data_IF_946462398335
#
_entry.id   IF_946462398335
#
_cell.length_a   1.000
_cell.length_b   1.000
_cell.length_c   1.000
_cell.angle_alpha   90.00
_cell.angle_beta   90.00
_cell.angle_gamma   90.00
#
_symmetry.space_group_name_H-M   'P 1'
#
loop_
_entity.id
_entity.type
_entity.pdbx_description
1 polymer ?
#
# COMPACT_ATOMS: atom_id res chain seq x y z
N UNK A 1 8.76 23.88 -11.87
CA UNK A 1 9.94 23.19 -10.71
C UNK A 1 8.96 22.83 -9.28
N UNK A 2 8.84 21.73 -8.91
CA UNK A 2 8.53 21.36 -7.59
C UNK A 2 9.18 21.94 -6.60
N UNK A 3 8.41 22.24 -5.66
CA UNK A 3 9.15 22.60 -4.17
C UNK A 3 10.17 22.11 -3.65
N UNK A 4 10.43 20.95 -4.00
CA UNK A 4 11.05 20.52 -3.06
C UNK A 4 12.59 20.08 -4.43
N UNK A 5 12.62 20.55 -5.32
CA UNK A 5 13.37 20.13 -6.85
C UNK A 5 13.45 19.09 -6.99
N UNK A 6 12.41 18.19 -7.13
CA UNK A 6 12.03 16.65 -7.66
C UNK A 6 11.96 16.92 -9.19
N UNK A 7 12.34 16.10 -10.26
CA UNK A 7 11.61 15.88 -11.70
C UNK A 7 10.34 15.39 -11.37
N UNK A 8 9.93 15.92 -12.70
CA UNK A 8 8.10 15.50 -12.83
C UNK A 8 7.70 14.17 -12.27
N UNK A 9 8.74 12.83 -12.53
CA UNK A 9 8.72 11.37 -13.06
C UNK A 9 10.22 10.95 -11.42
N UNK A 10 10.25 12.02 -10.90
CA UNK A 10 11.11 11.50 -10.03
C UNK A 10 10.40 11.02 -8.32
N UNK A 11 10.61 9.29 -7.62
CA UNK A 11 10.36 9.46 -6.37
C UNK A 11 10.89 10.11 -5.07
N UNK A 12 10.01 10.24 -4.10
CA UNK A 12 10.59 11.09 -3.61
C UNK A 12 11.84 9.98 -2.72
N UNK A 13 12.90 10.14 -2.10
CA UNK A 13 13.36 9.03 -1.56
C UNK A 13 12.54 8.02 -0.50
N UNK A 14 13.14 6.64 -1.05
CA UNK A 14 11.97 5.52 -0.70
C UNK A 14 12.90 4.30 0.22
N UNK A 15 12.69 3.91 1.61
CA UNK A 15 13.32 3.47 2.60
C UNK A 15 12.58 2.49 2.33
N UNK A 16 13.00 0.56 2.54
CA UNK A 16 11.96 0.27 2.90
C UNK A 16 12.87 -1.03 4.46
N UNK A 17 12.87 -1.29 5.45
CA UNK A 17 13.36 -1.60 7.09
C UNK A 17 12.46 -3.07 7.03
N UNK A 18 12.88 -3.71 7.15
CA UNK A 18 12.57 -5.01 7.69
C UNK A 18 12.56 -5.60 8.72
N UNK A 19 11.84 -6.15 9.24
CA UNK A 19 11.91 -7.14 10.30
C UNK A 19 12.15 -5.79 11.50
N UNK A 20 11.40 -4.65 11.62
CA UNK A 20 11.03 -3.67 11.98
C UNK A 20 10.70 -4.00 13.50
N UNK A 21 9.65 -4.65 13.94
CA UNK A 21 8.93 -5.10 15.29
C UNK A 21 9.67 -6.81 15.37
N UNK A 22 9.60 -7.26 16.53
CA UNK A 22 9.71 -8.52 16.78
C UNK A 22 8.57 -9.69 16.93
N UNK A 23 7.44 -9.00 17.12
CA UNK A 23 6.45 -9.71 17.72
C UNK A 23 5.73 -10.87 16.58
N UNK A 24 5.51 -10.06 15.04
CA UNK A 24 4.74 -10.02 13.89
C UNK A 24 5.63 -10.94 12.95
N UNK A 25 4.95 -11.90 12.50
CA UNK A 25 5.39 -12.73 11.47
C UNK A 25 6.18 -11.90 10.16
N UNK A 26 5.56 -10.94 9.57
CA UNK A 26 6.28 -9.87 8.83
C UNK A 26 6.35 -8.48 9.40
N UNK A 27 7.37 -8.06 9.42
CA UNK A 27 7.02 -6.19 9.94
C UNK A 27 8.00 -5.28 9.36
N UNK A 28 7.53 -4.12 8.74
CA UNK A 28 8.04 -3.64 7.52
C UNK A 28 7.90 -1.96 8.48
N UNK A 29 8.89 -1.02 8.50
CA UNK A 29 8.55 0.43 8.19
C UNK A 29 9.58 0.73 6.93
N UNK A 30 8.35 1.06 5.76
CA UNK A 30 8.12 2.29 4.99
C UNK A 30 8.40 3.71 5.15
N UNK A 31 9.06 3.95 4.60
CA UNK A 31 9.20 5.41 4.36
C UNK A 31 9.42 5.66 2.46
N UNK A 32 8.56 6.94 2.63
CA UNK A 32 8.32 7.56 1.33
C UNK A 32 8.69 8.77 1.39
N UNK A 33 10.17 9.65 1.30
CA UNK A 33 10.28 10.66 1.79
C UNK A 33 9.99 10.79 3.38
N UNK A 34 8.71 11.99 3.98
CA UNK A 34 8.21 12.40 5.17
C UNK A 34 7.30 11.43 5.40
N UNK A 35 6.33 10.63 4.83
CA UNK A 35 5.84 9.70 4.83
C UNK A 35 5.85 8.32 5.03
N UNK A 36 5.86 7.93 6.85
CA UNK A 36 6.41 7.00 7.57
C UNK A 36 5.18 5.85 8.00
N UNK A 37 4.85 4.67 7.47
CA UNK A 37 4.07 3.85 7.77
C UNK A 37 4.67 2.19 8.17
N UNK A 38 3.99 2.19 9.77
CA UNK A 38 4.52 0.72 9.86
C UNK A 38 3.46 -0.64 9.22
N UNK A 39 4.33 -1.44 8.43
CA UNK A 39 3.46 -2.44 7.99
C UNK A 39 3.38 -3.68 8.51
N UNK A 40 2.32 -4.51 9.64
CA UNK A 40 2.77 -5.74 10.11
C UNK A 40 1.93 -6.78 9.36
N UNK A 41 2.54 -8.02 9.58
CA UNK A 41 1.29 -9.32 8.77
C UNK A 41 1.19 -10.26 10.20
N UNK A 42 0.34 -10.53 10.38
CA UNK A 42 0.29 -11.49 11.50
C UNK A 42 -0.27 -12.58 11.19
N UNK A 43 0.12 -14.30 11.03
CA UNK A 43 -0.85 -15.16 11.02
C UNK A 43 -1.23 -15.60 12.29
N UNK A 44 -3.00 -16.00 11.32
CA UNK A 44 -4.00 -16.39 12.30
C UNK A 44 -3.92 -17.95 11.48
N UNK A 45 -4.03 -18.93 12.65
CA UNK A 45 -4.22 -20.07 12.25
C UNK A 45 -6.11 -20.89 12.37
N UNK A 46 -6.89 -19.61 11.87
CA UNK A 46 -8.22 -19.65 11.70
C UNK A 46 -8.73 -18.56 10.55
N UNK A 47 -9.78 -18.85 9.79
CA UNK A 47 -10.28 -18.26 8.41
C UNK A 47 -11.54 -17.92 9.50
N UNK A 48 -12.39 -16.51 8.82
CA UNK A 48 -13.94 -16.12 9.00
C UNK A 48 -14.74 -16.95 8.62
N UNK A 49 -15.52 -17.24 9.53
CA UNK A 49 -16.50 -18.39 9.49
C UNK A 49 -17.34 -18.47 7.97
N UNK A 50 -17.23 -17.68 6.91
CA UNK A 50 -17.62 -17.49 5.75
C UNK A 50 -17.12 -18.38 4.63
N UNK A 51 -16.26 -18.77 5.31
CA UNK A 51 -14.89 -19.96 4.58
C UNK A 51 -14.45 -20.60 5.20
N UNK A 52 -14.82 -21.07 6.71
CA UNK A 52 -14.63 -22.28 7.38
C UNK A 52 -14.72 -23.76 6.67
N UNK A 53 -14.25 -24.49 5.89
CA UNK A 53 -14.34 -25.77 5.60
C UNK A 53 -14.23 -25.46 3.62
N UNK A 54 -13.33 -24.94 3.13
CA UNK A 54 -12.99 -24.24 2.00
C UNK A 54 -12.15 -24.14 1.35
N UNK A 55 -11.20 -25.24 2.28
CA UNK A 55 -9.75 -25.23 1.89
C UNK A 55 -8.89 -23.78 1.45
N UNK A 56 -9.50 -22.60 1.91
CA UNK A 56 -8.89 -21.65 1.19
C UNK A 56 -8.74 -20.17 2.50
N UNK A 57 -7.73 -19.47 2.36
CA UNK A 57 -7.05 -18.88 3.02
C UNK A 57 -7.93 -17.35 2.79
N UNK A 58 -7.16 -16.37 3.94
CA UNK A 58 -8.05 -14.81 3.81
C UNK A 58 -6.68 -14.14 4.33
N UNK A 59 -7.06 -12.81 3.32
CA UNK A 59 -6.23 -11.92 3.88
C UNK A 59 -7.07 -10.59 4.11
N UNK A 60 -6.68 -10.04 5.32
CA UNK A 60 -7.82 -8.97 5.61
C UNK A 60 -6.61 -7.64 6.01
N UNK A 61 -6.90 -6.44 5.88
CA UNK A 61 -6.38 -5.36 6.20
C UNK A 61 -6.79 -4.02 7.06
N UNK A 62 -6.23 -3.42 8.59
CA UNK A 62 -6.40 -2.46 9.34
C UNK A 62 -5.74 -1.36 8.14
N UNK A 63 -6.26 -0.13 8.98
CA UNK A 63 -5.70 0.86 8.79
C UNK A 63 -5.93 2.14 9.84
N UNK A 64 -4.82 2.88 10.02
CA UNK A 64 -4.70 3.72 10.96
C UNK A 64 -3.67 5.20 11.06
N UNK A 65 -4.16 5.92 10.99
CA UNK A 65 -3.45 7.25 11.86
C UNK A 65 -3.30 7.66 13.12
N UNK A 66 -1.70 7.68 13.29
CA UNK A 66 -1.67 8.03 14.80
C UNK A 66 -2.07 9.94 15.22
N UNK A 67 -2.54 9.79 16.80
CA UNK A 67 -2.98 11.12 16.28
C UNK A 67 -2.07 12.67 16.27
N UNK A 68 -0.72 11.82 16.06
CA UNK A 68 0.28 13.07 15.72
C UNK A 68 0.90 13.23 14.66
N UNK A 69 0.23 12.07 13.64
CA UNK A 69 0.74 11.75 12.36
C UNK A 69 0.89 13.00 11.43
N UNK A 70 -0.20 13.70 11.94
CA UNK A 70 0.23 15.24 10.75
C UNK A 70 0.59 16.50 11.34
N UNK A 71 0.09 17.42 10.92
CA UNK A 71 0.95 18.95 11.89
C UNK A 71 -0.05 19.31 12.49
N UNK A 72 -1.35 18.66 12.56
CA UNK A 72 -2.45 18.60 14.46
C UNK A 72 -2.51 17.65 13.97
N UNK A 73 -2.89 17.62 16.14
CA UNK A 73 -3.00 16.21 16.42
C UNK A 73 -5.06 16.20 15.98
N UNK A 74 -4.98 14.53 15.61
CA UNK A 74 -6.13 14.24 15.26
C UNK A 74 -6.65 13.20 16.48
N UNK A 75 -8.22 13.20 16.77
CA UNK A 75 -8.54 12.40 17.37
C UNK A 75 -8.66 10.82 17.57
N UNK A 76 -7.89 9.95 18.08
CA UNK A 76 -8.45 8.49 17.73
C UNK A 76 -9.36 8.13 17.53
N UNK A 77 -9.54 7.16 16.57
CA UNK A 77 -10.97 6.31 16.11
C UNK A 77 -11.21 5.42 17.37
N UNK A 78 -10.36 4.65 18.00
CA UNK A 78 -11.24 4.09 18.85
C UNK A 78 -11.75 4.82 19.88
N UNK A 79 -11.44 5.95 20.28
CA UNK A 79 -12.03 6.99 21.28
C UNK A 79 -13.42 7.02 20.29
N UNK A 80 -13.28 7.47 19.50
CA UNK A 80 -15.01 7.88 18.88
C UNK A 80 -15.85 6.55 18.58
N UNK A 81 -15.28 5.70 19.15
CA UNK A 81 -16.17 4.41 18.89
C UNK A 81 -16.77 3.66 17.31
N UNK A 82 -16.06 4.74 16.63
CA UNK A 82 -16.02 4.16 15.17
C UNK A 82 -15.18 4.98 14.17
N UNK A 83 -14.69 3.90 12.95
CA UNK A 83 -14.20 4.25 12.11
C UNK A 83 -14.72 5.29 11.33
N UNK A 84 -13.74 6.29 10.52
CA UNK A 84 -14.14 7.29 9.28
C UNK A 84 -14.71 6.13 8.07
N UNK A 85 -15.22 7.25 7.09
CA UNK A 85 -15.47 6.01 5.76
C UNK A 85 -14.00 6.11 5.12
N UNK A 86 -12.94 7.04 5.37
CA UNK A 86 -11.64 6.90 4.37
C UNK A 86 -10.93 5.79 5.19
N UNK A 87 -11.19 5.94 6.17
CA UNK A 87 -10.40 4.73 6.75
C UNK A 87 -10.67 3.40 6.47
N UNK A 88 -12.00 3.05 6.42
CA UNK A 88 -12.58 1.27 5.77
C UNK A 88 -12.33 1.36 4.67
N UNK A 89 -12.45 2.62 3.59
CA UNK A 89 -12.53 2.39 2.19
C UNK A 89 -10.68 1.91 2.26
N UNK A 90 -9.18 2.60 2.86
CA UNK A 90 -7.94 2.12 2.51
C UNK A 90 -7.91 1.13 2.99
N UNK A 91 -8.66 0.23 4.53
CA UNK A 91 -8.47 -1.23 4.50
C UNK A 91 -9.12 -1.94 3.58
N UNK A 92 -10.14 -1.56 2.80
CA UNK A 92 -10.14 -2.71 1.54
C UNK A 92 -9.38 -1.98 0.69
N UNK A 93 -8.86 -1.46 0.08
CA UNK A 93 -8.13 -1.35 -0.83
C UNK A 93 -7.30 -2.31 -0.34
N UNK A 94 -6.57 -1.91 0.54
CA UNK A 94 -4.95 -3.21 0.97
C UNK A 94 -5.63 -3.86 0.83
N UNK A 95 -6.13 -4.58 1.68
CA UNK A 95 -6.73 -6.01 1.47
C UNK A 95 -6.94 -6.79 0.04
N UNK A 96 -7.51 -5.80 -0.86
CA UNK A 96 -7.81 -5.86 -2.29
C UNK A 96 -7.00 -6.54 -3.00
N UNK A 97 -5.65 -5.02 -3.04
CA UNK A 97 -4.37 -5.20 -3.46
C UNK A 97 -3.62 -6.37 -3.26
N UNK A 98 -3.46 -6.81 -1.90
CA UNK A 98 -2.89 -8.03 -1.75
C UNK A 98 -3.24 -9.40 -2.03
N UNK A 99 -4.98 -9.24 -1.96
CA UNK A 99 -5.46 -10.69 -2.26
C UNK A 99 -5.26 -10.82 -3.81
N UNK A 100 -5.11 -9.85 -4.48
CA UNK A 100 -5.24 -10.17 -5.79
C UNK A 100 -3.49 -10.79 -6.10
N UNK A 101 -2.57 -10.50 -5.71
CA UNK A 101 -1.46 -11.37 -6.22
C UNK A 101 -1.35 -12.26 -5.38
N UNK A 102 -2.03 -13.08 -4.49
CA UNK A 102 -1.85 -14.47 -4.02
C UNK A 102 -2.73 -15.37 -4.03
N UNK A 103 -2.62 -16.79 -4.25
CA UNK A 103 -3.63 -17.80 -4.11
C UNK A 103 -3.79 -18.33 -3.03
N UNK A 104 -5.07 -17.96 -2.66
CA UNK A 104 -5.69 -18.32 -1.04
C UNK A 104 -6.05 -18.94 -1.13
N UNK A 105 -5.78 -20.09 -1.84
CA UNK A 105 -6.70 -21.79 -1.98
C UNK A 105 -4.76 -22.32 -1.46
N UNK A 106 -3.49 -21.97 -1.85
CA UNK A 106 -2.28 -22.42 -1.43
C UNK A 106 -1.79 -21.71 0.03
N UNK A 107 -2.59 -21.33 0.18
CA UNK A 107 -2.51 -20.49 1.93
C UNK A 107 -2.75 -21.44 2.31
N UNK A 108 -3.90 -22.41 2.40
CA UNK A 108 -4.95 -22.78 3.32
C UNK A 108 -5.50 -22.34 4.17
N UNK A 109 -6.32 -22.89 4.87
CA UNK A 109 -7.55 -22.11 6.17
C UNK A 109 -6.81 -21.68 7.09
N UNK A 110 -6.04 -20.13 6.88
CA UNK A 110 -5.41 -19.16 7.26
C UNK A 110 -5.98 -18.07 7.40
N UNK A 111 -5.23 -17.25 8.23
CA UNK A 111 -6.22 -15.89 8.17
C UNK A 111 -4.40 -14.38 8.20
N UNK A 112 -3.62 -14.32 6.97
CA UNK A 112 -3.02 -13.01 7.33
C UNK A 112 -3.83 -11.67 7.30
N UNK A 113 -3.44 -11.47 8.63
CA UNK A 113 -4.07 -10.09 8.81
C UNK A 113 -2.91 -8.88 8.68
N UNK A 114 -3.10 -8.16 8.23
CA UNK A 114 -2.59 -6.68 7.95
C UNK A 114 -2.94 -5.45 8.62
N UNK A 115 -1.67 -5.42 9.67
CA UNK A 115 -1.96 -3.62 10.29
C UNK A 115 -0.78 -2.63 9.84
N UNK A 116 -1.63 -1.32 9.09
CA UNK A 116 -1.00 -0.69 8.52
C UNK A 116 -1.07 1.03 9.73
N UNK A 117 0.01 1.08 10.20
CA UNK A 117 -0.55 2.69 11.07
C UNK A 117 0.64 3.96 10.74
N UNK A 118 0.14 4.87 10.05
CA UNK A 118 0.62 6.00 9.85
C UNK A 118 1.11 6.39 10.95
N UNK A 119 2.96 6.60 10.95
CA UNK A 119 3.69 7.16 11.79
C UNK A 119 3.78 8.71 11.72
N UNK A 120 4.00 9.07 10.59
CA UNK A 120 3.97 10.08 9.87
C UNK A 120 3.50 10.21 8.58
N UNK A 121 2.74 11.39 8.54
CA UNK A 121 2.20 11.57 6.95
C UNK A 121 2.20 12.85 6.47
N UNK A 122 2.79 12.70 4.74
CA UNK A 122 3.38 13.58 4.27
C UNK A 122 2.82 13.32 2.56
N UNK A 123 1.23 13.11 2.17
CA UNK A 123 0.88 12.28 1.27
C UNK A 123 1.20 10.91 0.83
N UNK A 124 -0.04 10.30 0.22
CA UNK A 124 0.62 9.03 -0.48
C UNK A 124 0.40 7.87 0.96
N UNK A 125 -0.03 8.44 1.96
CA UNK A 125 -0.16 6.97 2.91
C UNK A 125 -0.69 5.88 2.70
N UNK A 126 -1.70 5.57 1.76
CA UNK A 126 -2.59 4.49 0.97
C UNK A 126 -1.43 3.25 0.16
N UNK A 127 -1.00 4.12 -0.27
CA UNK A 127 0.15 3.88 -1.55
C UNK A 127 1.23 3.38 -0.53
N UNK A 128 1.89 3.99 0.07
CA UNK A 128 2.75 3.63 1.02
C UNK A 128 2.40 2.23 1.68
N UNK A 129 1.42 2.35 2.42
CA UNK A 129 0.41 0.96 3.25
C UNK A 129 0.87 0.02 2.24
N UNK A 130 0.41 -0.18 1.18
CA UNK A 130 0.23 -1.30 0.31
C UNK A 130 1.33 -1.75 -0.03
N UNK A 131 2.43 -0.93 -0.85
CA UNK A 131 4.16 -1.10 -1.02
C UNK A 131 4.41 -1.71 0.12
N UNK A 132 4.33 -0.93 1.25
CA UNK A 132 5.23 -1.77 2.49
C UNK A 132 4.19 -2.85 3.16
N UNK A 133 3.19 -3.17 3.11
CA UNK A 133 2.46 -4.28 3.52
C UNK A 133 2.55 -5.83 2.79
N UNK A 134 3.27 -4.99 1.25
CA UNK A 134 3.45 -6.47 0.18
C UNK A 134 4.95 -6.88 1.13
N UNK A 135 5.51 -6.15 1.29
CA UNK A 135 7.13 -6.90 1.93
C UNK A 135 6.75 -7.60 2.99
N UNK A 136 6.01 -7.15 4.08
CA UNK A 136 5.48 -7.63 5.45
C UNK A 136 5.11 -9.21 5.05
N UNK A 137 3.68 -9.16 4.09
CA UNK A 137 3.35 -10.44 3.59
C UNK A 137 4.27 -11.30 3.06
N UNK A 138 5.41 -10.84 2.02
CA UNK A 138 6.23 -12.40 1.61
C UNK A 138 7.15 -12.36 3.02
N UNK A 139 7.42 -11.62 4.13
CA UNK A 139 8.08 -12.11 4.95
C UNK A 139 7.33 -13.62 5.64
N UNK A 140 5.99 -12.87 6.12
CA UNK A 140 4.96 -13.56 7.19
C UNK A 140 4.74 -15.18 6.09
N UNK A 141 4.88 -15.28 4.99
CA UNK A 141 5.01 -16.25 4.11
C UNK A 141 5.77 -17.31 4.03
N UNK A 142 6.90 -16.53 3.99
CA UNK A 142 8.31 -16.91 4.25
C UNK A 142 8.63 -17.57 5.75
N UNK A 143 8.12 -17.37 6.48
CA UNK A 143 7.86 -17.99 7.91
C UNK A 143 6.81 -19.04 8.03
N UNK A 144 5.54 -18.97 6.94
CA UNK A 144 5.06 -20.11 7.04
C UNK A 144 5.53 -21.36 6.17
N UNK A 145 6.56 -21.06 5.51
CA UNK A 145 7.78 -22.16 4.26
C UNK A 145 8.76 -21.98 5.10
N UNK A 146 9.44 -21.64 6.01
CA UNK A 146 10.45 -21.91 7.17
C UNK A 146 10.01 -23.06 7.92
N UNK A 147 8.47 -23.19 8.81
CA UNK A 147 7.87 -23.66 9.23
C UNK A 147 7.52 -24.92 8.83
N UNK A 148 7.09 -25.19 7.40
CA UNK A 148 7.22 -26.10 6.45
C UNK A 148 5.19 -26.56 6.99
N UNK A 149 4.89 -25.22 7.08
CA UNK A 149 3.39 -25.00 7.60
C UNK A 149 2.81 -24.87 6.16
N UNK A 150 3.26 -24.40 4.88
CA UNK A 150 3.10 -24.51 3.42
C UNK A 150 3.94 -24.85 2.37
N UNK A 151 3.72 -26.06 1.69
CA UNK A 151 4.55 -26.70 0.51
C UNK A 151 5.17 -25.73 0.09
N UNK A 152 4.56 -24.66 -0.59
CA UNK A 152 4.77 -24.04 -1.70
C UNK A 152 4.21 -22.03 -1.63
N UNK A 153 5.33 -21.25 -2.18
CA UNK A 153 5.07 -20.05 -1.86
C UNK A 153 3.03 -19.70 -2.62
N UNK A 154 2.22 -19.28 -1.62
CA UNK A 154 0.98 -18.57 -2.63
C UNK A 154 1.13 -17.61 -3.61
N UNK A 155 2.21 -16.33 -3.09
CA UNK A 155 2.43 -15.47 -4.10
C UNK A 155 2.27 -16.11 -5.13
N UNK A 156 1.84 -15.42 -5.87
CA UNK A 156 1.75 -15.39 -7.49
C UNK A 156 2.12 -14.38 -8.11
N UNK A 157 1.92 -13.53 -8.08
CA UNK A 157 3.15 -11.74 -8.78
C UNK A 157 3.43 -10.95 -7.04
N UNK A 158 4.17 -9.68 -7.24
CA UNK A 158 4.09 -8.59 -6.71
C UNK A 158 3.44 -7.56 -6.71
N UNK A 159 3.10 -7.12 -5.61
CA UNK A 159 2.34 -5.81 -5.80
C UNK A 159 3.04 -3.71 -5.15
N UNK A 160 2.63 -2.81 -6.00
CA UNK A 160 3.09 -1.42 -5.33
C UNK A 160 1.50 -0.51 -5.82
N UNK A 161 2.15 0.24 -5.02
CA UNK A 161 0.65 1.26 -5.33
C UNK A 161 1.83 3.13 -5.13
N UNK A 162 1.34 4.37 -5.99
CA UNK A 162 1.88 5.42 -6.04
C UNK A 162 0.70 6.08 -6.29
N UNK A 163 1.06 7.26 -5.92
CA UNK A 163 0.15 8.51 -6.40
C UNK A 163 0.63 9.09 -7.26
N UNK A 164 -0.39 9.86 -8.65
CA UNK A 164 0.04 10.97 -9.26
C UNK A 164 -1.00 11.88 -9.59
N UNK A 165 -0.67 13.14 -10.24
CA UNK A 165 -1.75 14.22 -10.45
C UNK A 165 -1.11 14.71 -11.03
N UNK A 166 -1.87 15.70 -11.58
CA UNK A 166 -1.13 17.20 -12.70
C UNK A 166 -1.64 18.46 -12.17
N UNK A 167 -0.73 18.79 -12.01
CA UNK A 167 -0.23 20.49 -11.36
C UNK A 167 -0.37 21.27 -12.48
N UNK A 168 -1.03 21.93 -13.00
CA UNK A 168 -0.98 23.17 -13.92
C UNK A 168 -0.59 22.19 -15.37
N UNK A 169 -1.72 21.21 -15.77
CA UNK A 169 -1.39 20.61 -16.79
C UNK A 169 -0.18 19.73 -16.48
N UNK A 170 0.58 19.64 -15.87
CA UNK A 170 1.92 18.56 -16.14
C UNK A 170 1.49 17.38 -15.31
N UNK A 171 1.86 16.14 -15.83
CA UNK A 171 1.75 15.13 -15.09
C UNK A 171 3.02 15.04 -13.63
N UNK A 172 2.87 14.50 -12.37
CA UNK A 172 3.95 14.11 -11.23
C UNK A 172 3.64 13.16 -10.92
N UNK A 173 4.42 12.47 -10.26
CA UNK A 173 4.49 11.36 -9.65
C UNK A 173 5.03 11.15 -8.04
N UNK A 174 4.33 10.34 -7.60
CA UNK A 174 4.78 10.34 -5.84
C UNK A 174 4.17 12.03 -5.14
N UNK A 175 3.25 12.23 -5.19
CA UNK A 175 2.94 13.34 -4.47
C UNK A 175 2.79 13.15 -2.88
N UNK A 176 4.01 14.45 -2.76
CA UNK A 176 3.94 14.73 -1.43
C UNK A 176 2.41 15.91 -0.71
N UNK A 177 2.40 16.48 0.73
CA UNK A 177 1.15 16.58 1.00
C UNK A 177 0.39 18.07 0.29
N UNK A 178 1.32 18.49 0.27
CA UNK A 178 1.84 19.68 -0.46
C UNK A 178 1.30 19.97 -2.10
N UNK A 179 1.53 19.09 -2.82
CA UNK A 179 1.54 18.94 -4.09
C UNK A 179 -0.18 18.34 -4.20
N UNK A 180 -0.15 17.15 -3.51
CA UNK A 180 -1.87 16.39 -3.27
C UNK A 180 -2.80 17.40 -3.15
N UNK A 181 -2.64 18.25 -2.10
CA UNK A 181 -3.39 19.15 -1.90
C UNK A 181 -3.53 20.40 -2.89
N UNK A 182 -3.08 20.50 -3.97
CA UNK A 182 -2.65 21.47 -4.26
C UNK A 182 -2.89 21.12 -6.09
N UNK A 183 -2.85 19.97 -6.66
CA UNK A 183 -3.49 18.97 -7.50
C UNK A 183 -4.64 19.51 -7.97
N UNK A 184 -4.80 20.05 -9.44
CA UNK A 184 -5.96 20.06 -9.77
C UNK A 184 -6.78 18.41 -10.35
N UNK A 185 -5.89 17.53 -10.17
CA UNK A 185 -6.30 16.35 -10.42
C UNK A 185 -5.27 15.16 -9.41
N UNK A 186 -5.60 14.38 -8.64
CA UNK A 186 -5.33 13.29 -7.82
C UNK A 186 -5.76 11.99 -8.50
N UNK A 187 -4.68 11.17 -8.30
CA UNK A 187 -5.00 9.49 -8.70
C UNK A 187 -4.29 8.69 -7.80
N UNK A 188 -4.53 8.16 -7.40
CA UNK A 188 -3.84 6.50 -6.66
C UNK A 188 -3.83 5.25 -7.69
N UNK A 189 -2.27 4.62 -8.07
CA UNK A 189 -2.79 3.44 -9.28
C UNK A 189 -2.20 2.43 -8.31
N UNK A 190 -2.42 1.36 -8.32
CA UNK A 190 -2.19 0.11 -7.53
C UNK A 190 -1.60 -1.02 -8.90
N UNK A 191 -0.57 -1.46 -9.16
CA UNK A 191 -0.43 -2.50 -9.98
C UNK A 191 0.42 -3.61 -9.67
N UNK A 192 0.18 -4.55 -10.33
CA UNK A 192 1.05 -5.82 -10.30
C UNK A 192 2.14 -5.88 -10.86
N UNK A 193 3.51 -6.77 -10.10
CA UNK A 193 4.70 -7.04 -11.03
C UNK A 193 4.74 -7.28 -12.62
N UNK A 194 3.72 -7.66 -13.38
CA UNK A 194 3.68 -8.54 -14.66
C UNK A 194 2.59 -7.53 -14.81
N UNK A 195 2.23 -6.16 -14.78
CA UNK A 195 2.20 -4.76 -15.16
C UNK A 195 0.66 -4.75 -15.44
N UNK A 196 -0.51 -5.54 -14.43
CA UNK A 196 -1.62 -5.44 -14.47
C UNK A 196 -2.59 -4.51 -13.26
N UNK A 197 -3.36 -3.63 -13.93
CA UNK A 197 -3.86 -3.29 -12.73
C UNK A 197 -5.29 -3.64 -11.66
N UNK A 198 -4.60 -3.28 -10.59
CA UNK A 198 -5.07 -3.97 -9.78
C UNK A 198 -6.18 -2.57 -9.15
N UNK A 199 -6.34 -1.57 -9.00
CA UNK A 199 -7.24 -0.30 -8.82
C UNK A 199 -6.34 0.64 -9.35
N UNK A 200 -7.17 1.53 -9.97
CA UNK A 200 -7.37 2.76 -10.47
C UNK A 200 -8.69 4.09 -9.57
N UNK A 201 -8.03 4.86 -8.82
CA UNK A 201 -9.04 5.93 -8.42
C UNK A 201 -8.41 6.82 -8.37
N UNK A 202 -8.75 8.23 -8.93
CA UNK A 202 -8.42 9.44 -9.54
C UNK A 202 -9.69 10.35 -9.38
N UNK A 203 -9.45 11.56 -8.91
CA UNK A 203 -10.82 12.57 -8.74
C UNK A 203 -10.21 14.00 -8.97
N UNK A 204 -11.05 14.55 -10.06
CA UNK A 204 -10.49 15.97 -10.22
C UNK A 204 -11.38 16.80 -9.68
N UNK A 205 -10.53 18.12 -9.31
CA UNK A 205 -10.65 19.01 -7.96
C UNK A 205 -11.90 20.05 -8.22
N UNK A 206 -11.46 20.28 -9.52
CA UNK A 206 -11.89 20.81 -10.42
C UNK A 206 -12.74 21.22 -11.90
N UNK A 207 -11.71 21.05 -13.17
CA UNK A 207 -12.06 20.92 -14.39
C UNK A 207 -11.87 19.36 -14.93
N UNK A 208 -12.73 18.80 -15.71
CA UNK A 208 -12.31 17.73 -15.98
C UNK A 208 -11.39 16.79 -16.07
N UNK A 209 -10.68 16.00 -16.16
CA UNK A 209 -9.26 15.65 -17.01
C UNK A 209 -9.66 14.28 -18.10
N UNK A 210 -8.90 14.76 -19.06
CA UNK A 210 -9.51 13.73 -20.21
C UNK A 210 -9.00 12.83 -20.35
N UNK A 211 -9.43 11.65 -21.27
CA UNK A 211 -8.47 10.43 -21.69
C UNK A 211 -7.20 10.54 -21.37
N UNK A 212 -6.37 11.06 -22.42
CA UNK A 212 -5.44 11.58 -22.66
C UNK A 212 -4.15 12.20 -21.08
N UNK A 213 -4.60 12.93 -20.71
CA UNK A 213 -4.51 13.21 -19.62
C UNK A 213 -4.00 11.85 -18.56
N UNK A 214 -5.30 11.41 -17.95
CA UNK A 214 -5.88 9.99 -17.58
C UNK A 214 -4.03 8.81 -18.44
N UNK A 215 -4.27 8.65 -19.56
CA UNK A 215 -3.48 7.92 -19.79
C UNK A 215 -1.92 8.09 -19.72
N UNK A 216 -1.59 9.40 -19.71
CA UNK A 216 0.06 10.15 -19.24
C UNK A 216 0.16 9.90 -17.79
N UNK A 217 -1.23 9.73 -16.84
CA UNK A 217 -0.62 9.33 -15.14
C UNK A 217 -0.64 8.22 -15.67
N UNK A 218 -1.28 7.49 -15.82
CA UNK A 218 -1.01 6.02 -15.90
C UNK A 218 -0.13 5.18 -15.91
N UNK A 219 0.69 6.08 -17.24
CA UNK A 219 2.29 5.93 -17.72
C UNK A 219 3.37 5.70 -16.94
N UNK A 220 3.35 7.30 -16.49
CA UNK A 220 4.00 7.57 -15.12
C UNK A 220 3.69 6.79 -14.37
N UNK A 221 2.71 6.56 -13.23
CA UNK A 221 2.18 5.66 -12.51
C UNK A 221 3.17 4.11 -12.59
N UNK A 222 3.15 3.31 -14.24
CA UNK A 222 3.51 2.35 -14.37
C UNK A 222 5.03 2.30 -14.05
N UNK A 223 5.85 3.89 -14.69
CA UNK A 223 7.29 3.87 -14.37
C UNK A 223 7.52 3.38 -12.80
N UNK A 224 7.15 4.12 -11.76
CA UNK A 224 7.15 4.81 -10.42
C UNK A 224 6.92 3.48 -9.76
N UNK A 225 6.38 2.44 -9.94
CA UNK A 225 5.65 1.40 -9.55
C UNK A 225 6.58 0.06 -10.33
N UNK A 226 7.39 0.07 -11.05
CA UNK A 226 8.25 -0.34 -11.79
C UNK A 226 9.51 -0.29 -10.68
N UNK A 227 9.48 0.77 -10.74
CA UNK A 227 11.03 1.17 -9.47
C UNK A 227 10.83 0.76 -7.99
N UNK A 228 9.50 0.99 -7.69
CA UNK A 228 9.14 0.57 -6.04
C UNK A 228 9.17 -0.65 -6.21
N UNK A 229 8.62 -1.67 -6.95
CA UNK A 229 9.15 -3.03 -7.08
C UNK A 229 10.14 -4.03 -7.05
N UNK A 230 11.02 -2.50 -7.76
CA UNK A 230 12.77 -3.68 -7.74
C UNK A 230 13.00 -3.07 -6.45
N UNK A 231 13.07 -1.58 -5.72
CA UNK A 231 13.24 -1.83 -4.34
C UNK A 231 12.75 -2.90 -3.62
N UNK A 232 11.69 -3.47 -3.70
CA UNK A 232 11.49 -4.74 -2.67
C UNK A 232 11.72 -5.94 -3.17
N UNK A 233 11.72 -5.80 -4.62
CA UNK A 233 12.69 -7.21 -5.04
C UNK A 233 14.15 -7.10 -3.98
N UNK A 234 14.69 -5.59 -4.01
CA UNK A 234 16.42 -5.96 -3.60
C UNK A 234 15.92 -5.96 -2.13
N UNK A 235 15.19 -5.64 -0.92
CA UNK A 235 15.24 -5.83 0.49
C UNK A 235 14.87 -7.35 0.60
N UNK A 236 14.23 -7.96 -0.54
CA UNK A 236 13.64 -9.18 -0.16
C UNK A 236 14.55 -10.51 -0.84
N UNK A 237 15.94 -10.09 -0.74
CA UNK A 237 17.08 -11.11 -1.24
C UNK A 237 17.95 -11.21 0.32
#
# INVERSE_FOLDING_TARGET
MRLNQRAHNQLRPVEIIRHYTKHAEGSVLIKFGDTHVLCTASIDEKVPSFLKGQSQGWITAEYGMLPRSTGSRMDREAARGKQSGRTQEIQRLIGRSLRAIIDLKKLGERTIQIDCDVIQADGGTRTASITGAYVAVHDAIKYLMDKKLISESPLIDSVAAISVGLHKGNPLLDLDYSEDSSCDTDMNIVMTGSGGFVEIQGTAEGTPFSREMMDQMSDLAAQGIKELIQLQKNVLK
#
